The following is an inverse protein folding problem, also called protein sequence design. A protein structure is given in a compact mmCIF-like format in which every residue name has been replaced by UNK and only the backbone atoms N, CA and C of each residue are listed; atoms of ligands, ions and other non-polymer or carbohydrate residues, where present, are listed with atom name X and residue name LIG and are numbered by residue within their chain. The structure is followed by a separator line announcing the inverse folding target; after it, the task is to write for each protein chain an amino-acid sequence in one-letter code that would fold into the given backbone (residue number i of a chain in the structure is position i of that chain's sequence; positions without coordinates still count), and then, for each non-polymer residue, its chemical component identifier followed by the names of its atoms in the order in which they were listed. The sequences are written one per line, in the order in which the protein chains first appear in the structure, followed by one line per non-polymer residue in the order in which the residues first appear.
data_IF_029723351186
#
_entry.id   IF_029723351186
#
_cell.length_a   1.000
_cell.length_b   1.000
_cell.length_c   1.000
_cell.angle_alpha   90.00
_cell.angle_beta   90.00
_cell.angle_gamma   90.00
#
_symmetry.space_group_name_H-M   'P 1'
#
loop_
_entity.id
_entity.type
_entity.pdbx_description
1 polymer ?
#
# COMPACT_ATOMS: atom_id res chain seq x y z
N UNK A 1 17.53 -18.32 -24.98
CA UNK A 1 17.23 -17.33 -24.72
C UNK A 1 17.49 -17.17 -23.69
N UNK A 2 18.43 -16.14 -23.34
CA UNK A 2 18.45 -15.79 -21.83
C UNK A 2 17.54 -14.77 -21.05
N UNK A 3 16.97 -15.09 -20.59
CA UNK A 3 15.27 -14.84 -20.30
C UNK A 3 15.97 -13.85 -19.11
N UNK A 4 16.66 -12.90 -19.23
CA UNK A 4 17.09 -11.97 -18.25
C UNK A 4 15.34 -11.53 -18.50
N UNK A 5 14.79 -11.19 -16.47
CA UNK A 5 13.24 -10.59 -16.62
C UNK A 5 13.70 -9.15 -16.99
N UNK A 6 12.16 -8.55 -17.31
CA UNK A 6 12.28 -7.52 -18.26
C UNK A 6 12.18 -6.07 -16.63
N UNK A 7 12.95 -5.56 -16.63
CA UNK A 7 13.18 -4.83 -15.03
C UNK A 7 12.18 -3.40 -15.15
N UNK A 8 11.25 -3.25 -16.54
CA UNK A 8 10.42 -2.85 -16.13
C UNK A 8 9.14 -3.77 -15.90
N UNK A 9 8.98 -4.49 -16.73
CA UNK A 9 7.72 -5.96 -15.80
C UNK A 9 7.78 -5.66 -14.13
N UNK A 10 8.82 -6.21 -14.28
CA UNK A 10 9.21 -5.67 -12.24
C UNK A 10 8.73 -5.06 -11.59
N UNK A 11 9.21 -3.89 -12.14
CA UNK A 11 8.92 -2.47 -11.45
C UNK A 11 7.48 -2.16 -11.56
N UNK A 12 6.65 -2.26 -12.48
CA UNK A 12 4.99 -2.19 -12.55
C UNK A 12 4.40 -3.44 -11.60
N UNK A 13 5.29 -4.32 -11.08
CA UNK A 13 4.16 -5.40 -10.71
C UNK A 13 4.37 -4.54 -9.36
N UNK A 14 5.43 -4.16 -9.07
CA UNK A 14 5.92 -3.61 -7.76
C UNK A 14 5.18 -2.15 -7.07
N UNK A 15 4.53 -1.54 -8.19
CA UNK A 15 4.09 -0.25 -7.72
C UNK A 15 2.26 -1.00 -7.79
N UNK A 16 2.03 -1.47 -8.41
CA UNK A 16 0.62 -2.11 -8.19
C UNK A 16 0.50 -2.71 -7.39
N UNK A 17 1.29 -3.70 -6.55
CA UNK A 17 1.59 -4.39 -5.32
C UNK A 17 1.33 -3.07 -4.28
N UNK A 18 2.66 -1.77 -4.63
CA UNK A 18 2.08 -1.13 -3.31
C UNK A 18 0.87 -0.53 -3.16
N UNK A 19 0.15 0.08 -4.80
CA UNK A 19 -1.27 0.23 -4.49
C UNK A 19 -2.55 -0.59 -4.16
N UNK A 20 -2.36 -1.82 -3.96
CA UNK A 20 -3.14 -2.35 -3.58
C UNK A 20 -2.84 -3.06 -2.60
N UNK A 21 -1.46 -3.00 -2.21
CA UNK A 21 -1.54 -2.88 -0.32
C UNK A 21 -1.96 -1.91 0.28
N UNK A 22 -1.60 -0.24 -0.21
CA UNK A 22 -2.29 0.46 0.34
C UNK A 22 -3.65 0.61 0.59
N UNK A 23 -4.77 0.03 -0.72
CA UNK A 23 -6.15 -0.05 -0.85
C UNK A 23 -6.41 -1.18 0.02
N UNK A 24 -5.48 -1.80 0.18
CA UNK A 24 -5.95 -3.26 1.95
C UNK A 24 -5.97 -2.36 2.82
N UNK A 25 -5.09 -1.65 3.04
CA UNK A 25 -4.82 -1.15 4.72
C UNK A 25 -6.30 -0.15 4.63
N UNK A 26 -6.22 0.76 3.47
CA UNK A 26 -7.73 1.64 3.66
C UNK A 26 -8.89 0.60 4.15
N UNK A 27 -9.37 -0.41 3.14
CA UNK A 27 -10.04 -1.55 3.06
C UNK A 27 -10.27 -1.71 4.98
N UNK A 28 -9.23 -2.22 5.57
CA UNK A 28 -9.25 -2.37 6.88
C UNK A 28 -9.37 -1.60 7.90
N UNK A 29 -8.78 -0.70 7.24
CA UNK A 29 -9.12 0.63 8.31
C UNK A 29 -11.22 1.10 8.12
N UNK A 30 -11.11 1.09 7.06
CA UNK A 30 -12.75 1.45 7.46
C UNK A 30 -13.33 0.49 7.15
N UNK A 31 -13.06 -0.80 7.39
CA UNK A 31 -14.00 -2.01 7.94
C UNK A 31 -13.88 -2.04 10.00
N UNK A 32 -12.49 -1.57 10.56
CA UNK A 32 -12.69 -1.32 11.68
C UNK A 32 -13.50 0.11 12.36
N UNK A 33 -13.01 1.20 11.27
CA UNK A 33 -14.57 2.32 11.46
C UNK A 33 -16.00 1.74 11.46
N UNK A 34 -15.97 0.97 10.93
CA UNK A 34 -17.61 0.60 10.64
C UNK A 34 -18.15 -0.37 11.51
N UNK A 35 -17.32 -0.92 12.89
CA UNK A 35 -17.24 -1.84 13.82
C UNK A 35 -17.15 -3.17 13.05
N UNK A 36 -17.07 -3.45 12.57
CA UNK A 36 -16.74 -5.08 11.19
C UNK A 36 -15.58 -5.71 11.54
N UNK A 37 -14.59 -5.26 12.01
CA UNK A 37 -13.50 -5.85 12.06
C UNK A 37 -13.29 -7.02 12.38
N UNK A 38 -12.69 -7.75 11.68
CA UNK A 38 -12.46 -9.07 11.64
C UNK A 38 -12.17 -9.82 13.15
N UNK A 39 -12.40 -11.23 13.41
CA UNK A 39 -12.65 -11.48 14.84
C UNK A 39 -11.13 -11.29 15.35
N UNK A 40 -10.57 -11.69 14.09
CA UNK A 40 -8.88 -11.90 14.65
C UNK A 40 -8.25 -10.39 14.95
N UNK A 41 -8.80 -9.53 14.47
CA UNK A 41 -8.47 -7.78 15.57
C UNK A 41 -8.80 -7.59 16.59
N UNK A 42 -10.31 -8.57 17.06
CA UNK A 42 -10.63 -7.89 18.11
C UNK A 42 -11.17 -6.78 18.28
N UNK A 43 -12.13 -6.36 19.36
CA UNK A 43 -12.59 -5.08 19.90
C UNK A 43 -11.43 -4.11 19.42
N UNK A 44 -11.09 -3.27 18.02
CA UNK A 44 -9.97 -2.86 18.45
C UNK A 44 -10.82 -0.91 18.41
N UNK A 45 -10.65 -0.31 19.01
CA UNK A 45 -11.11 1.33 19.57
C UNK A 45 -11.14 1.73 17.91
N UNK A 46 -12.39 2.63 17.75
CA UNK A 46 -12.73 3.08 16.50
C UNK A 46 -11.76 3.95 16.16
N UNK A 47 -10.63 4.58 16.98
CA UNK A 47 -9.35 5.62 16.99
C UNK A 47 -8.49 4.81 16.00
N UNK A 48 -8.07 3.79 16.64
CA UNK A 48 -7.05 3.33 15.48
C UNK A 48 -7.75 2.71 13.92
N UNK A 49 -8.73 2.66 13.60
CA UNK A 49 -9.23 2.72 12.64
C UNK A 49 -8.92 3.61 11.58
N UNK A 50 -9.55 5.31 12.40
CA UNK A 50 -8.56 6.18 11.95
C UNK A 50 -7.39 6.67 11.62
N UNK A 51 -6.45 6.15 12.64
CA UNK A 51 -5.38 6.04 12.18
C UNK A 51 -4.51 4.93 11.03
N UNK A 52 -5.53 3.86 11.34
CA UNK A 52 -5.37 3.19 9.95
C UNK A 52 -5.41 3.60 8.29
N UNK A 53 -6.49 4.66 9.02
CA UNK A 53 -6.96 5.15 7.23
C UNK A 53 -6.24 5.89 7.08
N UNK A 54 -5.60 6.61 7.49
CA UNK A 54 -4.45 8.04 7.40
C UNK A 54 -3.05 7.30 6.93
N UNK A 55 -2.69 6.23 7.71
CA UNK A 55 -1.51 5.41 7.24
C UNK A 55 -1.74 4.94 5.92
N UNK A 56 -2.98 3.86 5.90
CA UNK A 56 -3.07 3.44 4.56
C UNK A 56 -3.43 4.30 2.98
N UNK A 57 -3.93 5.50 3.14
CA UNK A 57 -4.14 7.33 2.62
C UNK A 57 -2.89 7.29 1.92
N UNK A 58 -2.09 7.51 3.33
CA UNK A 58 -0.35 8.26 3.12
C UNK A 58 0.58 7.14 2.47
N UNK A 59 0.21 5.61 2.24
CA UNK A 59 0.58 4.65 1.76
C UNK A 59 0.54 4.57 0.38
N UNK A 60 -0.97 4.72 0.02
CA UNK A 60 -1.16 4.57 -1.50
C UNK A 60 -0.69 5.94 -2.29
N UNK A 61 -0.82 6.71 -1.67
CA UNK A 61 0.32 8.16 -2.29
C UNK A 61 1.43 8.33 -2.42
N UNK A 62 2.18 7.72 -1.07
CA UNK A 62 3.37 8.32 -0.81
C UNK A 62 4.41 7.12 -0.90
N UNK A 63 4.09 5.58 -0.84
CA UNK A 63 4.97 4.82 -1.30
C UNK A 63 5.43 4.70 -3.37
N UNK A 64 4.10 4.52 -3.78
CA UNK A 64 4.61 4.39 -5.19
C UNK A 64 4.86 5.43 -5.76
N UNK A 65 4.96 6.84 -5.08
CA UNK A 65 5.46 7.78 -5.32
C UNK A 65 6.87 7.81 -5.14
N UNK A 66 7.49 7.68 -3.96
CA UNK A 66 8.82 7.25 -3.93
C UNK A 66 9.53 6.39 -4.41
N UNK A 67 8.90 4.97 -4.45
CA UNK A 67 8.88 4.25 -5.45
C UNK A 67 9.55 4.84 -7.13
N UNK A 68 8.61 5.11 -7.20
CA UNK A 68 8.55 5.97 -8.64
C UNK A 68 9.66 7.17 -9.03
N UNK A 69 10.34 7.77 -8.06
CA UNK A 69 11.55 8.69 -7.87
C UNK A 69 12.44 7.92 -7.95
N UNK A 70 12.37 6.73 -6.66
CA UNK A 70 13.78 5.64 -6.38
C UNK A 70 14.13 5.21 -7.93
N UNK A 71 13.21 4.74 -8.94
CA UNK A 71 13.48 4.26 -10.08
C UNK A 71 13.73 5.54 -11.54
N UNK A 72 13.75 6.65 -11.00
CA UNK A 72 13.59 7.82 -12.03
C UNK A 72 15.44 8.51 -11.85
N UNK A 73 16.30 7.61 -10.95
CA UNK A 73 17.21 8.51 -11.11
C UNK A 73 18.61 7.39 -10.87
N UNK A 74 19.79 7.66 -11.74
CA UNK A 74 20.47 8.38 -12.00
C UNK A 74 20.25 9.96 -12.51
N UNK A 75 20.78 11.06 -11.18
CA UNK A 75 20.60 12.30 -11.81
C UNK A 75 22.14 12.52 -12.14
N UNK A 76 22.33 12.65 -13.06
CA UNK A 76 23.65 13.32 -13.65
C UNK A 76 23.83 14.81 -13.01
#
# INVERSE_FOLDING_TARGET
MTDQPDPAASRFAVLQLARASGALIMLLAVLVIAGKAPAMLGSIPKEVGYVLAAIGLFEFYALPRFLARRWRSPKE
#
